data_IF_324606045537
#
_entry.id   IF_324606045537
#
_cell.length_a   1.000
_cell.length_b   1.000
_cell.length_c   1.000
_cell.angle_alpha   90.00
_cell.angle_beta   90.00
_cell.angle_gamma   90.00
#
_symmetry.space_group_name_H-M   'P 1'
#
loop_
_entity.id
_entity.type
_entity.pdbx_description
1 polymer ?
#
# COMPACT_ATOMS: atom_id res chain seq x y z
N UNK A 1 5.40 -17.67 -11.82
CA UNK A 1 7.01 -16.85 -11.99
C UNK A 1 7.91 -17.78 -11.81
N UNK A 2 8.80 -17.51 -12.95
CA UNK A 2 9.96 -18.38 -12.87
C UNK A 2 10.91 -17.20 -12.74
N UNK A 3 12.18 -16.99 -11.47
CA UNK A 3 12.90 -16.34 -11.27
C UNK A 3 14.54 -16.64 -11.87
N UNK A 4 15.50 -15.83 -12.47
CA UNK A 4 16.38 -16.00 -13.18
C UNK A 4 17.05 -16.46 -12.13
N UNK A 5 18.49 -17.34 -11.97
CA UNK A 5 19.32 -16.68 -10.95
C UNK A 5 19.68 -15.68 -10.19
N UNK A 6 20.53 -15.07 -11.57
CA UNK A 6 21.04 -13.89 -11.27
C UNK A 6 19.91 -12.76 -10.60
N UNK A 7 18.89 -13.03 -11.05
CA UNK A 7 18.04 -11.72 -10.45
C UNK A 7 17.12 -12.14 -9.21
N UNK A 8 17.29 -13.58 -8.68
CA UNK A 8 17.50 -14.01 -7.61
C UNK A 8 18.28 -13.63 -6.57
N UNK A 9 19.61 -13.44 -6.53
CA UNK A 9 20.95 -13.07 -5.89
C UNK A 9 20.69 -11.73 -5.85
N UNK A 10 20.49 -10.75 -7.36
CA UNK A 10 20.13 -9.21 -6.78
C UNK A 10 18.67 -8.97 -5.60
N UNK A 11 17.73 -9.84 -5.92
CA UNK A 11 16.87 -9.59 -4.98
C UNK A 11 17.10 -10.18 -3.56
N UNK A 12 17.95 -11.21 -3.31
CA UNK A 12 18.13 -11.85 -2.01
C UNK A 12 19.27 -10.68 -1.33
N UNK A 13 20.00 -10.17 -2.19
CA UNK A 13 21.30 -8.78 -1.57
C UNK A 13 20.22 -7.80 -1.04
N UNK A 14 19.19 -7.18 -2.01
CA UNK A 14 18.20 -5.87 -1.42
C UNK A 14 17.25 -6.06 -0.66
N UNK A 15 16.83 -7.82 -0.38
CA UNK A 15 16.45 -7.83 1.34
C UNK A 15 17.31 -8.01 1.98
N UNK A 16 18.37 -8.50 2.17
CA UNK A 16 19.21 -8.45 3.05
C UNK A 16 19.47 -7.12 3.57
N UNK A 17 20.23 -6.28 2.68
CA UNK A 17 20.01 -4.27 2.79
C UNK A 17 18.95 -3.89 3.70
N UNK A 18 17.78 -4.90 3.18
CA UNK A 18 16.27 -4.04 3.89
C UNK A 18 16.51 -4.32 5.12
N UNK A 19 16.86 -5.55 5.46
CA UNK A 19 16.83 -6.14 7.28
C UNK A 19 16.58 -5.58 8.08
N UNK A 20 17.54 -4.39 8.52
CA UNK A 20 17.76 -3.45 9.71
C UNK A 20 16.12 -2.39 9.76
N UNK A 21 15.71 -2.44 8.89
CA UNK A 21 14.66 -1.74 8.11
C UNK A 21 13.46 -2.35 8.51
N UNK A 22 13.44 -3.38 8.30
CA UNK A 22 12.28 -4.50 8.92
C UNK A 22 12.06 -4.84 10.43
N UNK A 23 13.27 -5.29 11.06
CA UNK A 23 13.37 -5.62 12.37
C UNK A 23 12.78 -4.34 13.07
N UNK A 24 13.30 -3.15 12.62
CA UNK A 24 12.89 -1.90 13.47
C UNK A 24 11.77 -1.61 14.05
N UNK A 25 10.70 -2.14 12.79
CA UNK A 25 9.45 -1.88 12.54
C UNK A 25 7.90 -3.38 12.86
N UNK A 26 9.08 -4.45 13.13
CA UNK A 26 8.29 -5.86 13.42
C UNK A 26 7.62 -5.72 14.63
N UNK A 27 6.51 -5.99 14.31
CA UNK A 27 5.22 -6.05 15.46
C UNK A 27 4.50 -4.75 15.73
N UNK A 28 4.92 -3.78 14.78
CA UNK A 28 4.36 -1.87 14.86
C UNK A 28 3.31 -1.67 14.25
N UNK A 29 2.40 -1.12 14.92
CA UNK A 29 1.28 -0.67 14.48
C UNK A 29 1.63 0.04 13.40
N UNK A 30 1.35 0.00 12.14
CA UNK A 30 1.84 1.13 11.21
C UNK A 30 0.18 2.37 10.66
N UNK A 31 0.10 2.96 10.88
CA UNK A 31 -1.19 4.40 10.18
C UNK A 31 -1.10 4.82 9.01
N UNK A 32 -1.68 3.68 8.09
CA UNK A 32 -1.41 4.39 6.82
C UNK A 32 -2.56 5.24 6.32
N UNK A 33 -2.38 6.73 5.81
CA UNK A 33 -2.73 7.32 5.05
C UNK A 33 -3.60 6.96 3.80
N UNK A 34 -4.24 6.07 3.24
CA UNK A 34 -4.62 6.09 1.99
C UNK A 34 -6.10 7.38 1.10
N UNK A 35 -5.62 8.12 0.09
CA UNK A 35 -6.47 9.04 -0.30
C UNK A 35 -6.30 10.11 -1.00
N UNK A 36 -6.75 10.82 -1.79
CA UNK A 36 -6.75 11.68 -2.72
C UNK A 36 -6.24 10.86 -4.07
N UNK A 37 -5.27 11.40 -5.39
CA UNK A 37 -5.55 11.24 -6.16
C UNK A 37 -4.68 9.59 -6.82
N UNK A 38 -4.55 8.54 -5.11
CA UNK A 38 -3.99 7.37 -5.59
C UNK A 38 -5.18 6.75 -5.25
N UNK A 39 -6.32 7.21 -5.23
CA UNK A 39 -7.54 6.42 -5.03
C UNK A 39 -8.22 6.72 -6.49
N UNK A 40 -8.11 7.20 -7.52
CA UNK A 40 -8.50 7.43 -8.55
C UNK A 40 -7.35 6.49 -9.94
N UNK A 41 -6.45 6.13 -10.01
CA UNK A 41 -5.75 5.44 -10.64
C UNK A 41 -6.00 4.21 -10.34
N UNK A 42 -6.01 2.88 -11.25
CA UNK A 42 -6.04 2.06 -10.91
C UNK A 42 -4.61 1.02 -10.61
N UNK A 43 -3.13 1.64 -11.25
CA UNK A 43 -2.19 1.37 -11.03
C UNK A 43 -1.41 1.76 -9.51
N UNK A 44 -2.40 3.02 -9.18
CA UNK A 44 -1.76 3.02 -7.84
C UNK A 44 -2.46 2.40 -6.55
N UNK A 45 -3.64 2.15 -6.86
CA UNK A 45 -4.49 0.99 -5.90
C UNK A 45 -3.98 0.14 -6.17
N UNK A 46 -3.92 -0.92 -7.08
CA UNK A 46 -2.80 -2.04 -6.84
C UNK A 46 -1.59 -2.29 -6.02
N UNK A 47 -0.88 -1.01 -6.55
CA UNK A 47 0.48 -1.12 -6.04
C UNK A 47 0.48 -0.58 -4.51
N UNK A 48 -0.55 -0.06 -4.14
CA UNK A 48 -1.09 0.54 -2.50
C UNK A 48 -1.40 -0.84 -2.02
N UNK A 49 -1.84 -1.46 -2.57
CA UNK A 49 -2.94 -2.70 -1.97
C UNK A 49 -1.67 -3.93 -1.80
N UNK A 50 -0.60 -3.90 -2.49
CA UNK A 50 0.28 -5.16 -2.61
C UNK A 50 1.17 -4.75 -1.70
N UNK A 51 2.08 -3.23 -1.47
CA UNK A 51 2.95 -2.73 -0.38
C UNK A 51 1.96 -2.91 1.07
N UNK A 52 0.58 -2.92 1.34
CA UNK A 52 0.63 -2.94 2.88
C UNK A 52 0.28 -4.86 3.19
N UNK A 53 0.17 -5.42 1.78
CA UNK A 53 0.39 -6.52 2.28
C UNK A 53 1.70 -7.36 2.24
N UNK A 54 2.37 -6.50 1.59
CA UNK A 54 3.73 -6.79 2.13
C UNK A 54 4.14 -5.88 3.12
N UNK A 55 3.94 -5.31 3.72
CA UNK A 55 3.81 -5.03 5.18
C UNK A 55 3.77 -6.02 6.56
N UNK A 56 2.73 -6.29 5.95
CA UNK A 56 1.50 -8.00 6.76
C UNK A 56 2.54 -8.85 6.85
N UNK A 57 3.21 -9.04 5.65
CA UNK A 57 3.60 -10.50 5.60
C UNK A 57 5.41 -10.13 6.10
N UNK A 58 5.93 -9.23 6.35
CA UNK A 58 7.43 -9.06 7.02
C UNK A 58 7.08 -8.13 8.35
N UNK A 59 6.29 -8.89 9.09
CA UNK A 59 5.56 -8.91 10.58
C UNK A 59 5.04 -7.92 11.20
N UNK A 60 4.79 -6.31 10.15
CA UNK A 60 4.54 -5.07 10.71
C UNK A 60 2.95 -5.59 10.69
N UNK A 61 2.22 -4.42 11.39
CA UNK A 61 0.43 -4.34 11.71
C UNK A 61 -0.01 -3.11 10.96
N UNK A 62 -0.39 -3.17 9.32
CA UNK A 62 -0.44 -2.14 9.00
C UNK A 62 -2.31 -1.84 9.50
N UNK A 63 -2.50 -0.47 9.73
CA UNK A 63 -4.01 0.05 9.53
C UNK A 63 -4.09 0.87 8.47
N UNK A 64 -4.83 0.82 7.25
CA UNK A 64 -5.08 2.10 6.92
C UNK A 64 -5.85 2.50 6.91
N UNK A 65 -6.25 3.94 6.78
CA UNK A 65 -7.40 5.06 6.78
C UNK A 65 -7.09 5.83 5.70
N UNK A 66 -8.99 5.56 5.19
CA UNK A 66 -8.80 6.20 3.77
C UNK A 66 -10.10 7.33 3.83
N UNK A 67 -9.84 8.29 2.83
CA UNK A 67 -11.08 9.16 2.19
C UNK A 67 -11.85 8.40 1.50
N UNK A 68 -12.94 9.30 0.51
CA UNK A 68 -14.48 9.06 0.33
C UNK A 68 -14.54 9.96 -0.50
N UNK A 69 -14.15 11.65 -0.99
CA UNK A 69 -14.48 12.58 -1.14
C UNK A 69 -15.13 12.62 -2.66
N UNK A 70 -14.05 11.56 -3.60
CA UNK A 70 -15.00 11.75 -5.28
C UNK A 70 -16.09 11.01 -5.11
N UNK A 71 -16.31 9.87 -4.38
CA UNK A 71 -17.09 9.18 -4.38
C UNK A 71 -18.43 10.05 -3.71
N UNK A 72 -18.01 10.63 -2.44
CA UNK A 72 -19.31 11.26 -1.88
C UNK A 72 -19.94 12.40 -2.95
N UNK A 73 -19.18 13.19 -3.68
CA UNK A 73 -19.30 14.05 -4.44
C UNK A 73 -20.24 14.05 -5.89
N UNK A 74 -19.83 12.38 -6.09
CA UNK A 74 -20.72 12.00 -7.49
C UNK A 74 -21.87 11.47 -6.92
N UNK A 75 -22.26 11.01 -5.68
CA UNK A 75 -23.67 10.46 -5.06
C UNK A 75 -24.36 11.84 -4.86
N UNK A 76 -23.52 13.05 -4.53
CA UNK A 76 -24.67 14.04 -4.16
C UNK A 76 -24.96 14.93 -5.63
N UNK A 77 -24.11 14.42 -6.44
CA UNK A 77 -24.33 15.42 -8.07
C UNK A 77 -26.17 14.46 -8.39
N UNK A 78 -25.62 13.23 -8.21
CA UNK A 78 -27.06 12.29 -8.58
C UNK A 78 -28.24 12.37 -7.95
N UNK A 79 -28.10 12.88 -6.62
CA UNK A 79 -29.34 13.02 -6.10
C UNK A 79 -29.80 14.69 -5.92
N UNK A 80 -28.98 15.54 -6.94
CA UNK A 80 -29.02 16.67 -6.94
C UNK A 80 -28.82 18.11 -6.37
N UNK A 81 -27.41 17.03 -5.06
CA UNK A 81 -27.39 18.40 -3.56
C UNK A 81 -25.59 18.66 -4.52
N UNK A 82 -25.22 19.67 -4.00
CA UNK A 82 -23.86 20.08 -4.06
C UNK A 82 -23.75 20.04 -2.62
N UNK A 83 -22.18 19.68 -2.60
CA UNK A 83 -21.21 19.27 -1.24
C UNK A 83 -19.81 19.95 -1.64
#
# INVERSE_FOLDING_TARGET
MTISPSAADKKARTLSEAMPYIQRFFDKTIVIKYGGNAMTDPALQEGFARDVVLLKLVGMNPVVVHGGGPQINDLLKRVGKQG
#
